data_IF_196284932783
#
_entry.id   IF_196284932783
#
_cell.length_a   1.000
_cell.length_b   1.000
_cell.length_c   1.000
_cell.angle_alpha   90.00
_cell.angle_beta   90.00
_cell.angle_gamma   90.00
#
_symmetry.space_group_name_H-M   'P 1'
#
loop_
_entity.id
_entity.type
_entity.pdbx_description
1 polymer ?
#
# COMPACT_ATOMS: atom_id res chain seq x y z
N UNK A 1 28.50 8.63 24.95
CA UNK A 1 27.37 9.19 24.44
C UNK A 1 26.62 8.36 23.57
N UNK A 2 26.07 6.93 23.95
CA UNK A 2 25.90 5.80 22.93
C UNK A 2 24.58 6.11 22.30
N UNK A 3 24.33 6.97 21.18
CA UNK A 3 23.15 6.65 20.69
C UNK A 3 22.22 5.91 20.23
N UNK A 4 21.20 5.40 21.26
CA UNK A 4 20.18 3.86 20.85
C UNK A 4 19.49 4.57 19.86
N UNK A 5 19.95 3.68 19.13
CA UNK A 5 18.94 4.06 17.59
C UNK A 5 17.64 3.76 17.97
N UNK A 6 16.13 3.86 18.24
CA UNK A 6 15.49 3.59 18.04
C UNK A 6 14.93 2.72 17.28
N UNK A 7 15.00 1.42 17.42
CA UNK A 7 14.33 0.87 15.91
C UNK A 7 12.97 0.65 15.78
N UNK A 8 12.23 1.90 15.30
CA UNK A 8 10.31 1.77 15.04
C UNK A 8 10.17 0.56 14.04
N UNK A 9 9.48 -0.19 14.89
CA UNK A 9 8.63 -1.20 13.65
C UNK A 9 8.20 -0.61 12.85
N UNK A 10 7.42 -1.63 11.51
CA UNK A 10 7.04 -0.60 10.27
C UNK A 10 5.64 -0.48 11.20
N UNK A 11 4.89 -1.09 12.13
CA UNK A 11 3.74 -0.96 12.63
C UNK A 11 3.66 0.30 13.52
N UNK A 12 4.77 0.75 14.66
CA UNK A 12 4.85 1.97 14.51
C UNK A 12 5.17 3.21 14.02
N UNK A 13 6.00 3.08 12.75
CA UNK A 13 5.66 3.93 11.60
C UNK A 13 5.15 4.22 10.28
N UNK A 14 4.18 3.01 10.21
CA UNK A 14 2.73 3.40 9.97
C UNK A 14 1.19 2.80 10.71
N UNK A 15 1.20 3.01 11.77
CA UNK A 15 -0.01 2.94 12.15
C UNK A 15 -1.41 2.67 11.15
N UNK A 16 -1.83 3.54 10.85
CA UNK A 16 -2.92 3.13 10.23
C UNK A 16 -2.68 1.43 9.17
N UNK A 17 -1.26 1.35 8.34
CA UNK A 17 -1.01 -0.14 8.09
C UNK A 17 -2.22 -1.26 8.17
N UNK A 18 -1.91 -1.37 9.26
CA UNK A 18 -2.54 -2.37 9.94
C UNK A 18 -4.21 -2.49 9.36
N UNK A 19 -4.99 -1.09 9.28
CA UNK A 19 -6.64 -0.95 9.02
C UNK A 19 -6.17 -1.10 7.15
N UNK A 20 -5.72 -0.68 7.26
CA UNK A 20 -5.51 -0.25 5.36
C UNK A 20 -4.91 -1.75 4.87
N UNK A 21 -4.72 -2.59 5.60
CA UNK A 21 -4.19 -3.85 4.88
C UNK A 21 -5.21 -4.90 5.15
N UNK A 22 -5.80 -4.53 6.48
CA UNK A 22 -6.97 -5.52 6.86
C UNK A 22 -8.36 -5.36 5.63
N UNK A 23 -8.42 -3.74 5.42
CA UNK A 23 -9.38 -3.44 4.50
C UNK A 23 -9.22 -4.06 3.24
N UNK A 24 -7.47 -3.83 2.41
CA UNK A 24 -7.19 -4.22 1.04
C UNK A 24 -7.54 -5.95 0.98
N UNK A 25 -7.02 -6.41 2.09
CA UNK A 25 -7.25 -8.10 2.17
C UNK A 25 -8.34 -8.91 1.83
N UNK A 26 -9.53 -8.02 2.76
CA UNK A 26 -11.20 -8.37 2.93
C UNK A 26 -11.57 -8.37 1.44
N UNK A 27 -11.63 -6.78 1.16
CA UNK A 27 -12.34 -6.79 -0.11
C UNK A 27 -11.17 -5.65 -0.93
N UNK A 28 -10.20 -6.26 -2.21
CA UNK A 28 -9.16 -5.40 -2.39
C UNK A 28 -9.53 -4.50 -3.80
N UNK A 29 -10.85 -4.85 -4.31
CA UNK A 29 -11.24 -4.07 -5.11
C UNK A 29 -12.37 -3.04 -4.99
N UNK A 30 -13.49 -2.88 -3.64
CA UNK A 30 -13.45 -1.94 -2.94
C UNK A 30 -12.50 -1.18 -2.60
N UNK A 31 -11.61 -1.16 -1.48
CA UNK A 31 -10.89 -0.75 -1.26
C UNK A 31 -9.76 0.27 -2.21
N UNK A 32 -9.64 -0.80 -3.23
CA UNK A 32 -8.69 0.00 -4.72
C UNK A 32 -9.76 1.51 -4.71
N UNK A 33 -10.60 1.13 -5.46
CA UNK A 33 -11.52 2.16 -6.15
C UNK A 33 -11.97 3.13 -4.49
N UNK A 34 -11.93 3.02 -3.50
CA UNK A 34 -12.32 4.50 -2.34
C UNK A 34 -11.09 5.09 -2.10
N UNK A 35 -9.65 4.52 -2.75
CA UNK A 35 -8.26 5.46 -2.51
C UNK A 35 -7.76 5.60 -3.77
N UNK A 36 -8.42 5.42 -5.08
CA UNK A 36 -8.37 5.65 -6.03
C UNK A 36 -9.69 7.12 -6.73
N UNK A 37 -10.52 7.13 -5.92
CA UNK A 37 -11.46 7.87 -5.78
C UNK A 37 -11.20 9.39 -4.85
N UNK A 38 -10.70 8.65 -3.80
CA UNK A 38 -9.86 10.21 -2.85
C UNK A 38 -8.72 10.71 -3.47
N UNK A 39 -7.78 9.95 -3.88
CA UNK A 39 -6.26 10.30 -4.52
C UNK A 39 -6.68 11.68 -5.80
N UNK A 40 -7.85 10.62 -6.49
CA UNK A 40 -8.17 11.24 -7.82
C UNK A 40 -8.88 12.86 -7.05
N UNK A 41 -9.93 13.08 -6.17
CA UNK A 41 -10.64 14.04 -5.90
C UNK A 41 -9.68 15.02 -5.37
N UNK A 42 -8.72 14.85 -4.41
CA UNK A 42 -7.48 15.54 -3.62
C UNK A 42 -6.23 15.76 -4.21
N UNK A 43 -6.39 15.70 -5.62
CA UNK A 43 -5.33 15.87 -6.94
C UNK A 43 -3.84 15.13 -6.45
N UNK A 44 -4.13 14.02 -5.89
CA UNK A 44 -2.75 13.37 -4.92
C UNK A 44 -2.36 12.29 -6.50
N UNK A 45 -1.96 12.75 -7.21
CA UNK A 45 -0.91 12.45 -8.52
C UNK A 45 0.18 11.24 -8.08
N UNK A 46 0.65 11.47 -7.26
CA UNK A 46 1.81 10.84 -6.64
C UNK A 46 0.90 8.93 -5.32
N UNK A 47 -0.06 9.60 -5.06
CA UNK A 47 -1.11 8.82 -4.62
C UNK A 47 -1.57 7.47 -5.92
N UNK A 48 -2.20 8.65 -6.83
CA UNK A 48 -2.51 7.89 -8.01
C UNK A 48 -1.54 6.83 -8.65
N UNK A 49 -0.37 7.22 -8.94
CA UNK A 49 0.67 6.08 -9.64
C UNK A 49 0.90 4.90 -8.69
N UNK A 50 1.14 5.81 -7.24
CA UNK A 50 1.02 4.19 -6.63
C UNK A 50 -0.02 3.21 -6.20
N UNK A 51 -0.73 3.28 -6.35
CA UNK A 51 -2.02 2.65 -6.44
C UNK A 51 -2.14 2.16 -7.86
N UNK A 52 -1.62 2.74 -8.92
CA UNK A 52 -1.60 2.49 -10.20
C UNK A 52 -0.10 0.77 -10.52
N UNK A 53 0.24 1.33 -9.88
CA UNK A 53 1.62 0.24 -9.08
C UNK A 53 1.02 -1.16 -7.95
N UNK A 54 0.30 -0.50 -7.18
CA UNK A 54 -0.46 -1.91 -6.31
C UNK A 54 -0.80 -2.76 -7.26
N UNK A 55 -2.18 -2.08 -8.00
CA UNK A 55 -2.97 -2.94 -9.03
C UNK A 55 -2.32 -3.90 -10.14
N UNK A 56 -0.68 -3.15 -10.38
CA UNK A 56 0.00 -3.67 -11.39
C UNK A 56 0.79 -5.07 -10.47
N UNK A 57 0.81 -4.90 -9.64
CA UNK A 57 1.88 -6.02 -8.71
C UNK A 57 0.78 -7.30 -8.32
N UNK A 58 -0.52 -7.01 -8.34
CA UNK A 58 -1.66 -7.33 -7.85
C UNK A 58 -1.83 -8.69 -8.64
N UNK A 59 -1.91 -7.63 -9.84
CA UNK A 59 -2.69 -8.90 -11.16
C UNK A 59 -1.44 -8.71 -12.26
N UNK A 60 -0.05 -8.91 -12.01
CA UNK A 60 0.50 -9.02 -12.17
C UNK A 60 0.40 -10.42 -12.76
N UNK A 61 0.66 -11.65 -13.97
CA UNK A 61 0.84 -12.88 -13.59
C UNK A 61 2.11 -13.15 -13.10
N UNK A 62 1.79 -13.60 -12.11
CA UNK A 62 3.70 -14.12 -11.84
C UNK A 62 3.84 -14.66 -13.38
N UNK A 63 5.12 -14.03 -13.27
CA UNK A 63 5.65 -15.05 -14.22
C UNK A 63 6.47 -16.27 -13.24
N UNK A 64 6.03 -17.10 -13.31
CA UNK A 64 6.17 -18.54 -12.85
C UNK A 64 8.28 -18.23 -13.50
N UNK A 65 9.34 -17.71 -12.27
CA UNK A 65 10.41 -18.31 -12.79
C UNK A 65 10.65 -19.59 -12.43
N UNK A 66 10.26 -20.67 -13.46
CA UNK A 66 11.01 -22.05 -13.95
C UNK A 66 12.28 -21.69 -14.06
N UNK A 67 12.71 -22.16 -12.76
CA UNK A 67 14.45 -22.42 -13.05
C UNK A 67 14.68 -23.54 -14.03
#
# INVERSE_FOLDING_TARGET
MSSVSKKYTILESWPMIREDFEAFTKDPTCWFIEQFEKATRDRDWEMVNKLIEIFKMVNSPHEEHSH
#
